data_IF_691334606535
#
_entry.id   IF_691334606535
#
_cell.length_a   1.000
_cell.length_b   1.000
_cell.length_c   1.000
_cell.angle_alpha   90.00
_cell.angle_beta   90.00
_cell.angle_gamma   90.00
#
_symmetry.space_group_name_H-M   'P 1'
#
loop_
_entity.id
_entity.type
_entity.pdbx_description
1 polymer ?
#
# COMPACT_ATOMS: atom_id res chain seq x y z
N UNK A 1 3.96 -3.19 -32.02
CA UNK A 1 3.92 -2.91 -30.50
C UNK A 1 4.83 -2.63 -29.98
N UNK A 2 4.97 -1.27 -29.05
CA UNK A 2 5.85 -0.80 -28.53
C UNK A 2 6.01 -1.16 -27.10
N UNK A 3 7.08 -1.77 -26.98
CA UNK A 3 7.94 -2.50 -25.32
C UNK A 3 7.57 -1.66 -24.43
N UNK A 4 7.07 -0.62 -24.76
CA UNK A 4 6.17 0.08 -23.51
C UNK A 4 5.14 -0.43 -23.05
N UNK A 5 3.83 -1.14 -24.28
CA UNK A 5 2.81 -1.89 -23.73
C UNK A 5 2.86 -3.23 -23.42
N UNK A 6 4.31 -3.80 -23.07
CA UNK A 6 4.33 -5.47 -22.79
C UNK A 6 5.16 -5.14 -21.87
N UNK A 7 5.72 -3.71 -21.30
CA UNK A 7 5.85 -3.86 -19.77
C UNK A 7 5.01 -3.81 -18.97
N UNK A 8 4.10 -2.83 -19.28
CA UNK A 8 2.59 -2.84 -18.61
C UNK A 8 1.55 -3.98 -18.39
N UNK A 9 1.70 -4.79 -19.56
CA UNK A 9 1.16 -6.21 -19.29
C UNK A 9 1.90 -6.98 -18.67
N UNK A 10 2.87 -7.05 -18.84
CA UNK A 10 3.31 -8.04 -17.92
C UNK A 10 3.67 -7.64 -16.33
N UNK A 11 3.75 -6.15 -15.87
CA UNK A 11 3.47 -5.56 -14.10
C UNK A 11 2.13 -5.84 -14.14
N UNK A 12 1.23 -5.89 -15.02
CA UNK A 12 -0.31 -6.02 -14.17
C UNK A 12 -0.39 -7.64 -13.87
N UNK A 13 0.04 -8.37 -14.45
CA UNK A 13 0.33 -10.19 -14.92
C UNK A 13 0.90 -10.24 -13.30
N UNK A 14 2.06 -9.35 -13.38
CA UNK A 14 2.86 -9.90 -11.47
C UNK A 14 2.66 -9.51 -10.70
N UNK A 15 1.91 -8.27 -10.54
CA UNK A 15 0.65 -7.95 -9.45
C UNK A 15 -0.57 -9.06 -9.20
N UNK A 16 -1.44 -9.04 -10.50
CA UNK A 16 -2.37 -10.47 -10.03
C UNK A 16 -1.64 -11.72 -9.60
N UNK A 17 -0.77 -12.33 -10.11
CA UNK A 17 0.18 -13.41 -9.40
C UNK A 17 0.57 -13.21 -7.86
N UNK A 18 0.78 -12.32 -7.34
CA UNK A 18 0.96 -11.79 -6.13
C UNK A 18 -0.21 -11.85 -5.01
N UNK A 19 -1.36 -11.12 -6.14
CA UNK A 19 -2.57 -10.90 -5.35
C UNK A 19 -3.03 -12.18 -5.06
N UNK A 20 -3.34 -12.97 -5.63
CA UNK A 20 -3.62 -14.64 -5.55
C UNK A 20 -3.05 -15.36 -4.83
N UNK A 21 -1.55 -15.15 -4.66
CA UNK A 21 -0.98 -15.74 -3.73
C UNK A 21 -1.20 -15.03 -2.01
N UNK A 22 -1.74 -13.80 -2.09
CA UNK A 22 -1.93 -13.45 -0.81
C UNK A 22 -3.13 -13.28 -0.23
N UNK A 23 -4.07 -13.88 -1.03
CA UNK A 23 -5.74 -13.99 -0.65
C UNK A 23 -5.73 -15.53 -0.45
N UNK A 24 -4.78 -16.35 -1.00
CA UNK A 24 -4.95 -17.72 -1.05
C UNK A 24 -4.13 -17.68 0.41
N UNK A 25 -2.99 -16.90 1.04
CA UNK A 25 -2.10 -17.13 2.07
C UNK A 25 -3.33 -16.78 3.19
N UNK A 26 -4.32 -15.86 3.32
CA UNK A 26 -4.88 -15.35 4.20
C UNK A 26 -6.39 -16.04 4.55
N UNK A 27 -6.54 -16.76 3.13
CA UNK A 27 -7.77 -17.64 3.60
C UNK A 27 -7.05 -19.08 4.39
N UNK A 28 -5.88 -19.51 4.08
CA UNK A 28 -5.13 -20.87 4.79
C UNK A 28 -5.28 -19.92 6.21
N UNK A 29 -4.41 -18.47 6.57
CA UNK A 29 -4.15 -17.89 7.90
C UNK A 29 -5.44 -18.24 8.74
N UNK A 30 -6.71 -17.88 8.21
CA UNK A 30 -8.03 -18.21 9.20
C UNK A 30 -8.46 -19.65 9.65
N UNK A 31 -7.78 -20.55 8.61
CA UNK A 31 -8.06 -21.66 8.92
C UNK A 31 -7.30 -22.49 9.88
N UNK A 32 -5.40 -22.15 10.08
CA UNK A 32 -4.54 -22.69 10.40
C UNK A 32 -3.62 -21.66 10.83
N UNK A 33 -2.97 -21.78 11.73
CA UNK A 33 -1.62 -21.36 12.30
C UNK A 33 -0.81 -20.72 11.60
N UNK A 34 -0.09 -22.25 10.88
CA UNK A 34 1.32 -22.43 10.12
C UNK A 34 0.63 -22.73 8.48
N UNK A 35 1.52 -21.18 7.86
CA UNK A 35 1.61 -21.65 6.32
C UNK A 35 2.80 -21.93 6.02
N UNK A 36 2.68 -22.10 4.65
CA UNK A 36 4.23 -22.38 4.10
C UNK A 36 4.15 -21.78 2.42
N UNK A 37 5.00 -20.95 1.60
CA UNK A 37 5.26 -21.04 0.53
C UNK A 37 4.59 -21.40 -0.65
N UNK A 38 5.06 -23.09 -0.19
CA UNK A 38 4.99 -24.06 -0.67
C UNK A 38 3.53 -25.04 -0.59
N UNK A 39 2.72 -24.51 0.54
CA UNK A 39 1.41 -24.78 0.80
C UNK A 39 0.55 -23.83 -0.13
N UNK A 40 0.71 -22.39 0.17
CA UNK A 40 0.00 -21.56 -0.90
C UNK A 40 -0.05 -21.50 -2.19
N UNK A 41 1.12 -22.13 -2.95
CA UNK A 41 1.61 -22.07 -4.09
C UNK A 41 0.61 -23.05 -4.84
N UNK A 42 0.56 -24.80 -3.85
CA UNK A 42 -0.37 -25.33 -4.20
C UNK A 42 -1.57 -25.42 -3.92
N UNK A 43 -2.14 -24.26 -3.37
CA UNK A 43 -3.52 -23.91 -3.27
C UNK A 43 -3.73 -22.99 -4.22
N UNK A 44 -3.00 -22.06 -4.72
CA UNK A 44 -3.24 -21.11 -6.02
C UNK A 44 -3.62 -21.58 -6.80
N UNK A 45 -3.02 -23.17 -7.41
CA UNK A 45 -2.46 -23.54 -8.41
C UNK A 45 -0.92 -23.04 -9.26
N UNK A 46 -0.51 -22.44 -8.22
CA UNK A 46 1.17 -21.86 -8.94
C UNK A 46 2.07 -22.86 -8.81
N UNK A 47 2.96 -22.58 -9.77
CA UNK A 47 4.13 -23.22 -9.33
C UNK A 47 5.30 -22.95 -8.28
N UNK A 48 5.65 -23.52 -7.70
CA UNK A 48 6.65 -23.27 -6.30
C UNK A 48 7.59 -22.20 -6.63
N UNK A 49 7.97 -22.36 -8.04
CA UNK A 49 9.21 -21.66 -8.34
C UNK A 49 8.69 -20.19 -8.64
N UNK A 50 7.70 -20.45 -9.68
CA UNK A 50 7.14 -19.16 -9.29
C UNK A 50 6.88 -18.23 -7.72
N UNK A 51 5.97 -19.01 -6.97
CA UNK A 51 5.70 -18.41 -5.59
C UNK A 51 6.48 -18.25 -5.12
N UNK A 52 8.17 -19.12 -4.84
CA UNK A 52 9.19 -18.31 -4.29
C UNK A 52 10.27 -16.96 -5.11
N UNK A 53 9.45 -16.81 -6.36
CA UNK A 53 10.05 -15.24 -7.04
C UNK A 53 9.25 -14.03 -6.01
N UNK A 54 8.29 -14.42 -5.53
CA UNK A 54 7.27 -13.40 -5.45
C UNK A 54 7.77 -13.20 -3.68
N UNK A 55 7.95 -14.38 -2.74
CA UNK A 55 8.00 -14.58 -0.97
C UNK A 55 9.36 -15.74 -1.09
N UNK A 56 10.13 -15.02 -0.94
CA UNK A 56 11.35 -15.65 -0.56
C UNK A 56 11.35 -16.55 0.80
N UNK A 57 10.40 -16.67 1.68
CA UNK A 57 10.27 -17.30 2.46
C UNK A 57 8.53 -17.22 3.37
N UNK A 58 8.54 -18.65 4.00
CA UNK A 58 6.71 -18.27 4.41
C UNK A 58 6.73 -17.38 5.50
N UNK A 59 7.78 -16.88 6.25
CA UNK A 59 7.00 -15.71 7.49
C UNK A 59 7.34 -13.89 6.42
N UNK A 60 7.70 -14.25 5.19
CA UNK A 60 7.89 -13.23 4.69
C UNK A 60 6.29 -13.33 3.72
N UNK A 61 5.78 -14.09 3.64
CA UNK A 61 4.31 -14.47 3.47
C UNK A 61 3.57 -14.03 4.06
N UNK A 62 3.22 -14.51 5.35
CA UNK A 62 2.23 -14.48 6.09
C UNK A 62 2.61 -13.07 7.01
N UNK A 63 4.09 -12.60 6.95
CA UNK A 63 3.74 -10.92 7.07
C UNK A 63 2.81 -10.21 6.48
N UNK A 64 3.12 -10.39 5.22
CA UNK A 64 2.49 -9.47 4.63
C UNK A 64 0.96 -9.73 4.53
N UNK A 65 0.47 -11.42 4.13
CA UNK A 65 -0.94 -11.80 4.18
C UNK A 65 -1.59 -11.41 5.65
N UNK A 66 -1.13 -11.20 6.60
CA UNK A 66 -1.46 -10.37 7.85
C UNK A 66 -1.69 -8.80 7.42
N UNK A 67 -1.27 -8.35 6.96
CA UNK A 67 -0.91 -6.99 6.94
C UNK A 67 -2.12 -6.74 6.00
N UNK A 68 -2.15 -7.23 4.81
CA UNK A 68 -3.14 -7.58 3.88
C UNK A 68 -4.57 -7.38 4.33
N UNK A 69 -5.27 -8.08 5.55
CA UNK A 69 -6.41 -9.00 6.13
C UNK A 69 -6.69 -7.48 6.75
N UNK A 70 -5.95 -6.64 7.65
CA UNK A 70 -6.45 -5.42 8.31
C UNK A 70 -6.75 -3.81 7.46
N UNK A 71 -6.49 -4.02 5.94
CA UNK A 71 -6.65 -3.39 4.91
C UNK A 71 -8.12 -3.07 4.37
N UNK A 72 -8.16 -1.83 4.30
CA UNK A 72 -10.09 -1.56 4.11
C UNK A 72 -9.59 -1.74 2.09
N UNK A 73 -10.89 -1.56 1.64
CA UNK A 73 -11.18 -1.66 0.30
C UNK A 73 -11.56 0.09 0.57
N UNK A 74 -11.58 0.58 -1.19
CA UNK A 74 -12.00 1.75 -1.35
C UNK A 74 -13.61 2.13 -0.89
N UNK A 75 -14.59 0.82 -0.90
CA UNK A 75 -15.72 1.16 -1.17
C UNK A 75 -15.70 1.10 0.93
N UNK A 76 -15.14 0.02 1.59
CA UNK A 76 -15.13 0.42 2.95
C UNK A 76 -15.15 1.67 4.04
N UNK A 77 -14.14 2.12 2.59
CA UNK A 77 -13.42 3.57 3.67
C UNK A 77 -14.16 4.73 3.22
N UNK A 78 -15.07 4.57 1.88
CA UNK A 78 -15.68 5.96 1.70
C UNK A 78 -17.09 5.75 1.59
N UNK A 79 -17.65 4.57 1.23
CA UNK A 79 -19.13 4.17 1.33
C UNK A 79 -19.94 5.31 1.86
N UNK A 80 -19.86 5.94 3.17
CA UNK A 80 -20.64 7.05 3.99
C UNK A 80 -20.93 8.57 4.08
N UNK A 81 -19.98 8.66 2.75
CA UNK A 81 -18.97 9.96 2.38
C UNK A 81 -19.20 10.31 0.82
N UNK A 82 -19.98 11.35 0.67
CA UNK A 82 -20.24 11.74 -0.96
C UNK A 82 -18.39 11.80 -1.54
N UNK A 83 -19.11 12.27 -3.03
CA UNK A 83 -17.65 12.32 -3.83
C UNK A 83 -16.91 13.64 -3.69
N UNK A 84 -17.99 14.45 -3.64
CA UNK A 84 -17.51 15.88 -3.47
C UNK A 84 -17.24 16.50 -2.18
N UNK A 85 -17.54 16.14 -1.18
CA UNK A 85 -17.02 16.04 0.43
C UNK A 85 -15.37 15.51 0.40
N UNK A 86 -14.16 16.67 -0.01
CA UNK A 86 -12.99 15.95 -0.69
C UNK A 86 -12.16 16.33 0.83
N UNK A 87 -12.87 16.95 2.04
CA UNK A 87 -11.63 17.42 2.97
C UNK A 87 -12.24 16.17 3.59
N UNK A 88 -14.10 15.91 4.24
CA UNK A 88 -13.97 14.73 4.64
C UNK A 88 -13.11 12.98 4.52
N UNK A 89 -13.47 12.81 3.33
CA UNK A 89 -12.34 12.07 2.40
C UNK A 89 -11.02 11.70 2.96
N UNK A 90 -10.86 13.08 2.83
CA UNK A 90 -9.05 13.31 3.10
C UNK A 90 -8.48 13.10 4.81
N UNK A 91 -9.49 13.99 5.39
CA UNK A 91 -9.30 13.28 6.68
C UNK A 91 -9.51 12.03 7.00
N UNK A 92 -10.59 11.39 6.28
CA UNK A 92 -10.87 9.94 6.50
C UNK A 92 -9.39 9.04 6.29
N UNK A 93 -9.29 9.47 5.02
CA UNK A 93 -7.67 8.86 4.34
C UNK A 93 -6.91 9.01 5.46
N UNK A 94 -6.61 9.90 6.07
CA UNK A 94 -5.29 10.33 7.00
C UNK A 94 -5.44 9.03 8.52
N UNK A 95 -6.70 9.89 9.26
CA UNK A 95 -6.68 8.72 10.15
C UNK A 95 -6.63 6.97 9.69
N UNK A 96 -7.17 7.02 8.75
CA UNK A 96 -7.00 5.28 8.20
C UNK A 96 -5.89 5.00 8.09
N UNK A 97 -4.78 5.89 7.33
CA UNK A 97 -3.71 5.61 7.51
C UNK A 97 -2.79 5.42 8.59
N UNK A 98 -3.07 6.26 9.28
CA UNK A 98 -2.31 7.01 10.66
C UNK A 98 -2.11 5.42 11.47
N UNK A 99 -3.77 5.62 11.98
CA UNK A 99 -4.31 4.80 12.65
C UNK A 99 -3.66 2.70 12.35
N UNK A 100 -3.66 2.55 11.22
CA UNK A 100 -3.27 1.27 10.31
C UNK A 100 -1.33 1.30 10.51
N UNK A 101 -1.07 2.11 10.73
CA UNK A 101 0.55 1.77 10.75
C UNK A 101 1.35 2.41 12.10
N UNK A 102 0.24 3.17 13.02
CA UNK A 102 0.76 3.27 14.03
C UNK A 102 0.59 1.90 15.14
N UNK A 103 -0.77 1.01 14.64
CA UNK A 103 -1.74 -0.02 15.26
C UNK A 103 -0.54 -1.35 15.36
N UNK A 104 0.46 -1.42 14.01
CA UNK A 104 0.86 -1.98 13.29
C UNK A 104 2.25 -2.31 13.18
N UNK A 105 2.65 -1.03 13.62
CA UNK A 105 4.48 -0.52 12.90
C UNK A 105 5.35 -1.61 13.14
N UNK A 106 5.15 -2.59 13.98
CA UNK A 106 6.34 -3.14 14.55
C UNK A 106 6.55 -4.25 13.08
N UNK A 107 5.02 -4.74 12.42
CA UNK A 107 4.90 -5.24 11.32
C UNK A 107 5.04 -4.74 10.25
N UNK A 108 4.76 -3.47 10.30
CA UNK A 108 4.84 -2.53 8.41
C UNK A 108 6.64 -2.52 8.33
N UNK A 109 7.27 -1.72 9.63
CA UNK A 109 8.62 -1.64 9.64
C UNK A 109 9.53 -2.91 9.01
N UNK A 110 9.36 -4.34 9.67
CA UNK A 110 9.78 -5.58 9.21
C UNK A 110 9.22 -5.93 7.79
N UNK A 111 8.06 -5.30 7.73
CA UNK A 111 7.92 -5.75 6.24
C UNK A 111 8.24 -4.76 5.10
N UNK A 112 8.67 -3.58 5.39
CA UNK A 112 9.59 -2.73 4.53
C UNK A 112 10.68 -2.85 4.56
N UNK A 113 11.46 -3.66 5.26
CA UNK A 113 12.91 -3.68 5.65
C UNK A 113 13.03 -4.86 4.80
N UNK A 114 11.99 -5.81 4.65
CA UNK A 114 12.22 -7.22 3.98
C UNK A 114 12.22 -7.03 2.15
N UNK A 115 11.08 -5.85 1.70
CA UNK A 115 10.76 -5.54 -0.08
C UNK A 115 12.13 -4.73 -0.08
N UNK A 116 12.95 -3.56 0.83
CA UNK A 116 13.78 -2.89 0.51
C UNK A 116 15.34 -3.96 0.49
N UNK A 117 15.12 -4.92 1.42
CA UNK A 117 16.40 -5.77 1.26
C UNK A 117 16.34 -6.83 0.09
N UNK A 118 15.28 -7.14 -0.34
CA UNK A 118 15.01 -7.77 -1.52
C UNK A 118 15.54 -6.95 -3.13
N UNK A 119 14.75 -6.20 -2.58
CA UNK A 119 14.79 -5.06 -3.99
C UNK A 119 16.19 -4.97 -4.27
N UNK A 120 17.68 -4.22 -3.33
CA UNK A 120 18.25 -4.57 -3.43
C UNK A 120 19.59 -5.67 -3.96
N UNK A 121 18.64 -6.62 -3.61
CA UNK A 121 19.79 -7.90 -4.03
C UNK A 121 19.00 -8.34 -5.45
N UNK A 122 18.00 -8.34 -5.81
CA UNK A 122 17.27 -8.96 -6.91
C UNK A 122 16.45 -7.57 -7.84
N UNK A 123 17.23 -7.58 -8.88
CA UNK A 123 17.05 -6.36 -9.77
C UNK A 123 15.29 -6.84 -10.47
N UNK A 124 14.61 -7.88 -10.21
CA UNK A 124 13.12 -8.29 -10.76
C UNK A 124 12.62 -8.41 -9.73
N UNK A 125 13.22 -7.60 -8.42
CA UNK A 125 12.15 -8.29 -6.88
C UNK A 125 10.51 -7.58 -7.65
N UNK A 126 9.89 -8.00 -7.32
CA UNK A 126 8.23 -7.29 -7.19
C UNK A 126 8.05 -6.48 -6.51
N UNK A 127 7.44 -5.41 -7.93
CA UNK A 127 6.79 -3.88 -6.81
C UNK A 127 5.74 -4.21 -5.41
N UNK A 128 5.43 -3.44 -4.82
CA UNK A 128 5.02 -3.12 -3.85
C UNK A 128 3.33 -2.81 -4.14
N UNK A 129 2.77 -3.71 -3.61
CA UNK A 129 1.01 -3.04 -3.99
C UNK A 129 0.51 -1.50 -3.95
N UNK A 130 0.12 -0.62 -4.85
CA UNK A 130 -0.36 0.24 -5.08
C UNK A 130 -1.27 0.31 -4.51
N UNK A 131 -1.76 -0.39 -3.32
CA UNK A 131 -3.20 0.10 -2.46
C UNK A 131 -3.28 1.49 -2.18
N UNK A 132 -1.95 2.45 -1.42
CA UNK A 132 -2.34 3.51 -1.16
C UNK A 132 -2.50 4.28 -2.52
N UNK A 133 -2.48 4.09 -3.21
CA UNK A 133 -2.52 5.07 -4.67
C UNK A 133 -3.92 5.06 -5.34
N UNK A 134 -4.52 3.88 -5.10
CA UNK A 134 -5.45 4.16 -5.28
C UNK A 134 -6.77 4.59 -4.70
N UNK A 135 -6.60 4.23 -3.01
CA UNK A 135 -7.42 5.04 -1.99
C UNK A 135 -7.10 6.74 -2.07
N UNK A 136 -5.73 6.86 -2.29
CA UNK A 136 -5.48 8.32 -2.49
C UNK A 136 -6.21 9.27 -4.24
N UNK A 137 -6.40 8.45 -5.02
CA UNK A 137 -7.06 8.19 -6.39
C UNK A 137 -8.50 8.50 -5.82
N UNK A 138 -8.85 8.04 -4.96
CA UNK A 138 -10.01 7.67 -4.64
C UNK A 138 -10.65 8.63 -3.81
N UNK A 139 -10.26 9.02 -2.64
CA UNK A 139 -10.47 10.39 -1.81
C UNK A 139 -10.09 11.61 -2.55
N UNK A 140 -9.11 11.88 -4.37
CA UNK A 140 -9.36 13.03 -4.71
C UNK A 140 -10.45 13.16 -6.13
N UNK A 141 -11.22 11.76 -5.92
CA UNK A 141 -11.59 11.83 -7.26
C UNK A 141 -12.60 12.76 -7.99
N UNK A 142 -13.41 13.60 -7.40
CA UNK A 142 -13.92 15.23 -7.36
C UNK A 142 -12.87 16.34 -8.44
N UNK A 143 -11.59 16.02 -7.67
CA UNK A 143 -10.71 17.00 -8.76
C UNK A 143 -9.81 16.35 -9.86
N UNK A 144 -10.04 15.26 -10.09
CA UNK A 144 -9.88 14.60 -11.66
C UNK A 144 -10.02 15.14 -12.70
N UNK A 145 -11.35 16.06 -12.63
CA UNK A 145 -11.94 16.50 -13.83
C UNK A 145 -11.46 17.81 -13.90
N UNK A 146 -10.81 18.40 -12.76
CA UNK A 146 -11.18 19.61 -13.25
C UNK A 146 -9.33 20.00 -12.85
N UNK A 147 -8.51 19.97 -12.46
CA UNK A 147 -7.70 19.81 -12.46
C UNK A 147 -6.27 18.99 -13.74
N UNK A 148 -5.81 19.64 -14.24
CA UNK A 148 -4.52 19.13 -15.39
C UNK A 148 -4.39 17.67 -14.90
N UNK A 149 -4.52 16.28 -15.96
CA UNK A 149 -3.61 14.97 -15.14
C UNK A 149 -2.17 15.40 -14.52
N UNK A 150 -1.47 15.77 -15.34
CA UNK A 150 -0.06 15.85 -14.86
C UNK A 150 0.16 16.85 -13.85
N UNK A 151 -0.94 17.60 -13.07
CA UNK A 151 -1.10 17.77 -11.81
C UNK A 151 -1.64 17.32 -10.73
N UNK A 152 -2.92 16.75 -11.28
CA UNK A 152 -3.42 15.58 -10.66
C UNK A 152 -2.61 14.37 -10.05
N UNK A 153 -1.72 13.99 -11.05
CA UNK A 153 -0.96 12.87 -10.63
C UNK A 153 0.03 13.35 -9.97
N UNK A 154 1.09 14.81 -10.06
CA UNK A 154 2.07 15.44 -8.83
C UNK A 154 1.31 15.38 -7.31
N UNK A 155 -0.46 15.26 -7.54
CA UNK A 155 -1.21 15.51 -5.81
C UNK A 155 -0.55 14.36 -5.58
N UNK A 156 -1.50 12.95 -6.33
CA UNK A 156 -1.15 11.87 -6.01
C UNK A 156 0.52 11.06 -5.67
N UNK A 157 1.28 11.64 -6.41
CA UNK A 157 2.62 10.56 -5.51
C UNK A 157 3.09 11.70 -4.38
N UNK A 158 2.90 12.81 -4.41
CA UNK A 158 3.01 13.69 -2.60
C UNK A 158 2.51 13.10 -2.17
N UNK A 159 1.18 13.38 -1.80
CA UNK A 159 0.36 12.48 -0.36
C UNK A 159 1.07 11.11 -0.81
N UNK A 160 1.54 10.25 -1.59
CA UNK A 160 2.02 8.78 -1.44
C UNK A 160 3.43 8.68 -0.28
N UNK A 161 3.68 9.77 -0.25
CA UNK A 161 4.86 9.91 0.74
C UNK A 161 4.49 9.73 2.16
N UNK A 162 3.52 10.30 2.58
CA UNK A 162 2.88 10.38 3.64
C UNK A 162 2.37 9.15 4.41
N UNK A 163 1.39 8.46 3.21
CA UNK A 163 0.78 7.56 3.44
C UNK A 163 1.35 6.26 3.25
N UNK A 164 2.70 5.73 4.41
CA UNK A 164 3.36 4.52 4.48
C UNK A 164 3.94 4.88 5.65
N UNK A 165 4.56 3.90 6.01
CA UNK A 165 5.44 3.27 6.86
C UNK A 165 6.74 4.01 7.27
N UNK A 166 6.92 4.47 5.98
CA UNK A 166 8.35 5.12 5.45
C UNK A 166 8.29 6.72 6.51
N UNK A 167 7.42 7.29 6.03
CA UNK A 167 6.94 8.71 6.52
C UNK A 167 6.97 8.91 8.48
N UNK A 168 6.53 7.39 8.90
CA UNK A 168 6.41 7.57 10.40
C UNK A 168 7.83 7.15 11.19
N UNK A 169 8.72 6.30 10.06
CA UNK A 169 10.03 5.81 10.66
C UNK A 169 10.97 7.35 10.67
N UNK A 170 10.55 7.70 9.45
CA UNK A 170 10.93 9.44 9.71
C UNK A 170 11.41 10.36 10.39
N UNK A 171 9.70 10.46 10.56
CA UNK A 171 9.21 11.06 11.71
C UNK A 171 9.49 10.92 12.87
N UNK A 172 9.87 9.49 13.51
CA UNK A 172 9.90 9.10 14.83
C UNK A 172 11.50 9.16 15.08
N UNK A 173 11.83 8.16 14.33
CA UNK A 173 13.20 7.95 14.10
C UNK A 173 14.27 9.49 14.06
N UNK A 174 14.22 10.03 13.20
CA UNK A 174 15.16 10.94 12.80
C UNK A 174 14.25 12.37 13.51
N UNK A 175 13.24 12.93 13.57
CA UNK A 175 12.32 13.81 13.86
C UNK A 175 12.01 14.23 15.66
N UNK A 176 11.99 12.47 15.89
CA UNK A 176 11.53 12.36 17.36
C UNK A 176 10.36 12.77 17.78
N UNK A 177 9.60 12.80 16.78
CA UNK A 177 8.11 12.85 17.40
C UNK A 177 7.54 12.36 18.03
N UNK A 178 6.08 12.55 18.52
CA UNK A 178 5.05 11.61 19.43
C UNK A 178 4.71 11.68 18.23
N UNK A 179 3.18 10.20 18.48
CA UNK A 179 2.36 10.22 17.21
C UNK A 179 0.93 11.08 17.31
N UNK A 180 1.48 12.05 18.10
CA UNK A 180 0.13 12.79 18.21
C UNK A 180 1.08 14.20 17.13
N UNK A 181 2.04 14.18 17.13
CA UNK A 181 2.97 15.20 16.38
C UNK A 181 2.88 14.87 15.09
N UNK A 182 2.90 13.57 14.75
CA UNK A 182 2.81 12.74 13.25
C UNK A 182 1.68 13.32 12.53
N UNK A 183 0.41 13.07 13.73
CA UNK A 183 -0.77 13.34 13.11
C UNK A 183 -0.75 14.65 12.60
N UNK A 184 -0.65 15.40 13.62
CA UNK A 184 -0.61 16.46 12.81
C UNK A 184 0.49 16.82 12.00
N UNK A 185 0.90 16.73 11.90
CA UNK A 185 2.13 17.06 10.58
C UNK A 185 1.57 16.20 9.66
N UNK A 186 0.76 15.22 9.34
CA UNK A 186 0.27 14.55 8.43
C UNK A 186 -1.08 15.36 7.87
N UNK A 187 -1.70 15.92 8.57
CA UNK A 187 -2.96 16.55 8.55
C UNK A 187 -2.71 17.66 7.95
N UNK A 188 -1.45 18.86 8.50
CA UNK A 188 -1.51 19.78 7.97
C UNK A 188 -0.42 20.05 6.63
N UNK A 189 0.31 18.94 6.35
CA UNK A 189 1.23 18.53 4.84
C UNK A 189 -0.11 18.30 3.85
N UNK A 190 -0.67 17.35 4.14
CA UNK A 190 -2.34 17.12 3.33
C UNK A 190 -2.87 18.46 2.93
N UNK A 191 -3.44 19.31 3.96
CA UNK A 191 -4.30 20.17 3.44
C UNK A 191 -3.34 21.45 2.75
N UNK A 192 -1.88 21.72 3.73
CA UNK A 192 -1.04 22.45 2.53
C UNK A 192 -1.39 21.96 0.97
N UNK A 193 -1.22 20.37 0.56
CA UNK A 193 -0.65 20.04 -0.82
C UNK A 193 -1.93 19.92 -1.92
N UNK A 194 -3.49 20.11 -1.00
CA UNK A 194 -4.43 20.06 -1.45
C UNK A 194 -5.60 21.13 -1.55
N UNK A 195 -5.30 21.89 -0.63
CA UNK A 195 -6.01 23.24 -0.56
C UNK A 195 -4.92 24.60 -0.80
N UNK A 196 -3.90 24.30 -0.80
CA UNK A 196 -3.11 25.73 -0.81
C UNK A 196 -3.13 26.05 -2.41
N UNK A 197 -3.97 27.48 -2.74
CA UNK A 197 -3.82 27.81 -4.43
C UNK A 197 -2.81 28.97 -3.85
N UNK A 198 -1.69 28.92 -4.76
CA UNK A 198 -0.90 29.87 -5.24
C UNK A 198 -1.29 31.48 -5.41
#
# INVERSE_FOLDING_TARGET
MSKLSLDKGRVSQKMKTREVLLLKANELLKQRTEISVDMVAREAGISKATAYRYFSSSDALKREASLQLKAKTNDDLFADLSDTDLRGRLDRLVDYHFNLFINNEIEFRLFLSSIIGESVIRKDAPSRAGRRILLIREALKSLQSTLAPAVFNHMVNSLSIFFGIESITVLKDVCRLTNDEILQTWKWSVNRIVFFKD
#
